data_IF_610503395303
#
_entry.id   IF_610503395303
#
_cell.length_a   1.000
_cell.length_b   1.000
_cell.length_c   1.000
_cell.angle_alpha   90.00
_cell.angle_beta   90.00
_cell.angle_gamma   90.00
#
_symmetry.space_group_name_H-M   'P 1'
#
loop_
_entity.id
_entity.type
_entity.pdbx_description
1 polymer ?
#
# COMPACT_ATOMS: atom_id res chain seq x y z
N UNK A 1 -36.00 -21.48 52.76
CA UNK A 1 -36.69 -21.13 51.57
C UNK A 1 -36.25 -19.72 51.05
N UNK A 2 -36.43 -18.43 52.45
CA UNK A 2 -35.86 -17.27 52.03
C UNK A 2 -34.72 -16.61 52.00
N UNK A 3 -34.00 -17.53 51.37
CA UNK A 3 -32.60 -16.65 51.40
C UNK A 3 -31.84 -16.90 49.68
N UNK A 4 -32.43 -17.77 49.19
CA UNK A 4 -32.15 -18.61 48.01
C UNK A 4 -32.93 -17.44 46.55
N UNK A 5 -34.13 -16.96 47.38
CA UNK A 5 -34.86 -16.18 46.45
C UNK A 5 -34.59 -14.98 46.72
N UNK A 6 -33.27 -14.66 47.41
CA UNK A 6 -32.81 -12.99 47.41
C UNK A 6 -31.39 -13.20 46.24
N UNK A 7 -30.87 -14.60 46.31
CA UNK A 7 -29.79 -14.98 45.29
C UNK A 7 -30.44 -14.70 43.74
N UNK A 8 -31.25 -15.00 43.95
CA UNK A 8 -32.03 -15.33 42.27
C UNK A 8 -32.59 -13.64 42.22
N UNK A 9 -33.22 -12.92 43.13
CA UNK A 9 -33.14 -11.55 42.79
C UNK A 9 -31.77 -11.00 42.54
N UNK A 10 -31.21 -11.09 42.71
CA UNK A 10 -29.70 -10.01 43.03
C UNK A 10 -29.12 -10.74 41.47
N UNK A 11 -29.05 -12.03 40.86
CA UNK A 11 -28.53 -12.55 39.34
C UNK A 11 -29.21 -11.52 38.33
N UNK A 12 -30.82 -11.51 38.62
CA UNK A 12 -31.68 -10.99 37.98
C UNK A 12 -31.42 -9.38 37.67
N UNK A 13 -30.80 -8.74 38.59
CA UNK A 13 -30.53 -7.24 38.33
C UNK A 13 -29.13 -7.36 38.10
N UNK A 14 -28.13 -8.14 37.87
CA UNK A 14 -26.72 -8.14 37.65
C UNK A 14 -26.77 -7.95 35.94
N UNK A 15 -27.83 -8.74 35.53
CA UNK A 15 -27.66 -9.07 33.38
C UNK A 15 -27.53 -7.83 33.03
N UNK A 16 -28.94 -6.70 33.66
CA UNK A 16 -29.21 -5.78 32.75
C UNK A 16 -28.33 -4.78 33.02
N UNK A 17 -26.85 -4.66 33.10
CA UNK A 17 -25.73 -3.79 33.92
C UNK A 17 -24.23 -4.25 32.72
N UNK A 18 -24.53 -5.00 32.55
CA UNK A 18 -23.81 -5.74 31.56
C UNK A 18 -23.79 -5.62 30.39
N UNK A 19 -24.91 -5.93 30.37
CA UNK A 19 -25.85 -5.32 28.48
C UNK A 19 -25.54 -3.91 28.25
N UNK A 20 -26.00 -3.04 29.07
CA UNK A 20 -25.67 -1.87 28.72
C UNK A 20 -24.47 -0.85 28.43
N UNK A 21 -23.70 -1.59 29.20
CA UNK A 21 -21.91 -1.09 29.64
C UNK A 21 -21.32 -1.64 28.01
N UNK A 22 -21.39 -2.86 27.69
CA UNK A 22 -21.07 -3.17 26.38
C UNK A 22 -21.74 -2.47 24.97
N UNK A 23 -23.64 -2.53 24.71
CA UNK A 23 -23.83 -1.47 24.07
C UNK A 23 -23.63 0.02 23.91
N UNK A 24 -23.24 0.71 25.21
CA UNK A 24 -22.23 1.90 25.54
C UNK A 24 -21.60 1.64 24.62
N UNK A 25 -20.53 1.42 24.81
CA UNK A 25 -19.04 1.34 24.53
C UNK A 25 -18.77 0.99 23.07
N UNK A 26 -19.73 -0.29 22.17
CA UNK A 26 -19.91 -0.36 21.07
C UNK A 26 -20.51 1.08 20.52
N UNK A 27 -21.40 1.81 20.56
CA UNK A 27 -21.74 2.91 20.09
C UNK A 27 -20.57 4.28 20.11
N UNK A 28 -20.07 3.85 20.96
CA UNK A 28 -18.31 4.98 20.73
C UNK A 28 -17.52 4.64 19.96
N UNK A 29 -17.38 3.06 19.38
CA UNK A 29 -16.54 2.75 18.63
C UNK A 29 -16.72 2.48 17.00
N UNK A 30 -18.03 2.34 16.85
CA UNK A 30 -18.99 2.04 15.17
C UNK A 30 -19.82 2.66 15.77
N UNK A 31 -20.09 3.31 13.47
CA UNK A 31 -21.37 3.62 13.01
C UNK A 31 -22.45 2.94 13.35
N UNK A 32 -23.96 2.94 13.34
CA UNK A 32 -25.05 1.97 13.37
C UNK A 32 -25.03 1.12 12.05
N UNK A 33 -24.37 1.51 11.19
CA UNK A 33 -24.29 0.87 9.92
C UNK A 33 -23.29 -0.38 10.22
N UNK A 34 -22.27 -0.46 10.38
CA UNK A 34 -21.19 -1.03 11.15
C UNK A 34 -21.43 -2.03 11.77
N UNK A 35 -22.39 -1.65 13.19
CA UNK A 35 -22.94 -2.24 13.93
C UNK A 35 -24.09 -3.36 13.63
N UNK A 36 -24.67 -3.33 12.53
CA UNK A 36 -25.55 -3.90 11.82
C UNK A 36 -24.88 -4.94 10.77
N UNK A 37 -23.66 -4.62 10.22
CA UNK A 37 -23.14 -5.23 9.64
C UNK A 37 -22.24 -6.38 10.63
N UNK A 38 -21.72 -5.83 11.18
CA UNK A 38 -20.65 -6.97 12.54
C UNK A 38 -21.83 -7.82 13.20
N UNK A 39 -22.96 -7.57 13.24
CA UNK A 39 -23.96 -8.45 14.44
C UNK A 39 -24.79 -9.58 13.86
N UNK A 40 -24.88 -8.84 12.09
CA UNK A 40 -25.14 -10.22 10.80
C UNK A 40 -24.25 -10.35 10.45
N UNK A 41 -22.55 -10.39 10.24
CA UNK A 41 -21.66 -11.26 9.75
C UNK A 41 -21.28 -12.09 10.88
N UNK A 42 -20.88 -11.64 12.54
CA UNK A 42 -20.88 -12.59 13.47
C UNK A 42 -22.19 -13.95 13.75
N UNK A 43 -23.22 -13.19 13.37
CA UNK A 43 -24.39 -14.36 13.00
C UNK A 43 -24.05 -15.61 12.33
N UNK A 44 -23.86 -14.95 11.56
CA UNK A 44 -23.95 -16.12 9.83
C UNK A 44 -22.40 -17.03 10.41
N UNK A 45 -21.97 -16.77 11.00
CA UNK A 45 -20.45 -18.01 10.90
C UNK A 45 -21.35 -19.03 12.08
N UNK A 46 -21.30 -20.50 10.94
CA UNK A 46 -21.97 -21.31 11.93
C UNK A 46 -20.40 -22.50 11.36
N UNK A 47 -20.11 -23.51 12.89
CA UNK A 47 -20.79 -23.41 13.94
C UNK A 47 -19.80 -21.84 14.46
N UNK A 48 -20.34 -21.75 15.52
CA UNK A 48 -20.06 -19.92 16.15
C UNK A 48 -18.57 -20.49 16.66
N UNK A 49 -18.43 -21.41 17.08
CA UNK A 49 -17.00 -21.86 17.38
C UNK A 49 -15.58 -21.42 16.20
N UNK A 50 -16.22 -21.02 14.93
CA UNK A 50 -15.37 -20.36 14.27
C UNK A 50 -14.88 -19.48 13.69
N UNK A 51 -15.47 -18.52 14.80
CA UNK A 51 -15.29 -17.45 15.26
C UNK A 51 -13.53 -17.10 16.14
N UNK A 52 -13.04 -17.91 16.36
CA UNK A 52 -11.89 -18.20 17.00
C UNK A 52 -10.46 -18.62 15.98
N UNK A 53 -11.17 -19.01 14.66
CA UNK A 53 -10.05 -18.62 13.13
C UNK A 53 -9.43 -17.90 13.19
N UNK A 54 -10.14 -16.88 13.41
CA UNK A 54 -9.35 -15.31 13.36
C UNK A 54 -8.22 -15.04 13.92
N UNK A 55 -7.59 -15.78 14.71
CA UNK A 55 -6.67 -15.53 15.89
C UNK A 55 -5.30 -16.23 14.72
N UNK A 56 -5.69 -16.90 13.71
CA UNK A 56 -4.97 -17.23 12.93
C UNK A 56 -4.69 -16.85 11.36
N UNK A 57 -5.50 -15.43 11.15
CA UNK A 57 -5.89 -14.75 10.32
C UNK A 57 -4.35 -14.41 9.82
N UNK A 58 -4.05 -13.42 10.87
CA UNK A 58 -2.78 -12.75 10.85
C UNK A 58 -1.53 -13.49 10.51
N UNK A 59 -1.54 -14.69 11.17
CA UNK A 59 -0.13 -15.56 11.01
C UNK A 59 -0.04 -16.14 9.61
N UNK A 60 -1.20 -16.42 9.28
CA UNK A 60 -1.94 -16.83 7.40
C UNK A 60 -1.35 -16.16 6.57
N UNK A 61 -1.65 -14.92 6.61
CA UNK A 61 -0.84 -13.42 6.28
C UNK A 61 0.31 -13.66 6.42
N UNK A 62 0.96 -13.69 7.10
CA UNK A 62 2.39 -13.38 7.57
C UNK A 62 2.98 -14.85 6.84
N UNK A 63 2.85 -16.04 7.04
CA UNK A 63 3.37 -17.01 5.84
C UNK A 63 3.15 -17.25 4.77
N UNK A 64 2.01 -16.02 3.90
CA UNK A 64 2.49 -15.92 2.66
C UNK A 64 3.33 -14.65 2.23
N UNK A 65 3.74 -14.08 3.30
CA UNK A 65 4.65 -12.65 2.72
C UNK A 65 3.81 -11.50 2.92
N UNK A 66 2.99 -11.20 3.19
CA UNK A 66 1.48 -10.10 3.45
C UNK A 66 2.23 -10.03 5.08
N UNK A 67 2.78 -10.36 6.01
CA UNK A 67 2.92 -9.98 7.66
C UNK A 67 3.04 -8.40 7.44
N UNK A 68 2.28 -8.38 8.77
CA UNK A 68 2.57 -6.39 8.83
C UNK A 68 4.04 -6.05 9.67
N UNK A 69 5.25 -6.86 9.32
CA UNK A 69 6.38 -6.85 9.83
C UNK A 69 6.26 -5.06 11.49
N UNK A 70 5.60 -5.62 12.49
CA UNK A 70 5.30 -4.46 13.21
C UNK A 70 5.01 -3.14 13.58
N UNK A 71 4.75 -3.22 12.14
CA UNK A 71 3.51 -1.85 11.48
C UNK A 71 2.25 -1.99 12.24
N UNK A 72 1.72 -2.87 12.40
CA UNK A 72 0.25 -3.19 13.17
C UNK A 72 0.51 -4.26 14.71
N UNK A 73 -0.02 -3.83 15.47
CA UNK A 73 -0.53 -4.62 16.58
C UNK A 73 -0.34 -6.12 16.59
N UNK A 74 -0.18 -6.99 17.13
CA UNK A 74 -0.64 -8.68 17.29
C UNK A 74 -2.37 -8.39 17.10
N UNK A 75 -2.90 -9.28 16.03
CA UNK A 75 -3.95 -9.08 15.69
C UNK A 75 -4.91 -9.95 15.75
N UNK A 76 -6.24 -10.02 16.85
CA UNK A 76 -6.93 -10.77 17.54
C UNK A 76 -6.54 -12.54 18.16
N UNK A 77 -5.13 -12.09 18.65
CA UNK A 77 -5.13 -13.18 19.55
C UNK A 77 -4.31 -13.09 21.01
N UNK A 78 -4.84 -13.84 21.85
CA UNK A 78 -4.45 -15.56 21.26
C UNK A 78 -5.93 -16.25 21.26
N UNK A 79 -6.25 -17.26 20.68
CA UNK A 79 -7.32 -18.17 19.88
C UNK A 79 -8.39 -18.22 21.04
N UNK A 80 -7.85 -18.59 22.58
CA UNK A 80 -8.68 -18.81 23.78
C UNK A 80 -9.25 -17.07 24.75
N UNK A 81 -8.44 -15.77 23.76
CA UNK A 81 -9.42 -15.03 24.61
C UNK A 81 -10.16 -14.14 23.54
N UNK A 82 -10.54 -15.14 22.33
CA UNK A 82 -11.88 -14.96 21.77
C UNK A 82 -12.98 -15.26 22.44
N UNK A 83 -14.34 -14.02 22.51
CA UNK A 83 -15.40 -15.14 22.56
C UNK A 83 -16.30 -15.68 21.28
N UNK A 84 -16.92 -16.60 21.78
CA UNK A 84 -17.43 -17.54 21.21
C UNK A 84 -18.82 -17.22 20.90
N UNK A 85 -19.79 -16.89 19.96
CA UNK A 85 -20.83 -16.30 19.47
C UNK A 85 -21.92 -17.12 19.74
N UNK A 86 -21.84 -17.92 20.27
CA UNK A 86 -23.36 -18.38 20.83
C UNK A 86 -24.12 -18.03 20.91
N UNK A 87 -24.43 -16.66 21.84
CA UNK A 87 -26.02 -16.52 22.22
C UNK A 87 -25.65 -15.07 21.88
N UNK A 88 -26.45 -13.80 22.34
CA UNK A 88 -26.73 -12.36 22.46
C UNK A 88 -25.27 -11.78 22.80
N UNK A 89 -25.58 -12.20 24.27
CA UNK A 89 -24.08 -11.47 24.75
C UNK A 89 -22.79 -12.21 24.38
N UNK A 90 -22.61 -13.29 23.97
CA UNK A 90 -21.31 -13.21 23.07
C UNK A 90 -20.88 -12.76 21.99
N UNK A 91 -22.11 -12.52 21.02
CA UNK A 91 -22.61 -11.75 19.97
C UNK A 91 -22.03 -10.55 20.78
N UNK A 92 -22.24 -9.28 21.01
CA UNK A 92 -21.97 -8.22 21.12
C UNK A 92 -20.45 -7.95 22.22
N UNK A 93 -19.98 -9.30 22.78
CA UNK A 93 -18.81 -9.24 22.99
C UNK A 93 -17.83 -9.41 21.54
N UNK A 94 -18.41 -10.15 20.34
CA UNK A 94 -17.27 -10.81 20.20
C UNK A 94 -17.16 -9.40 18.86
N UNK A 95 -18.50 -8.57 18.41
CA UNK A 95 -17.92 -7.44 17.83
C UNK A 95 -17.53 -6.31 18.58
N UNK A 96 -17.64 -6.19 19.85
CA UNK A 96 -16.76 -4.88 20.70
C UNK A 96 -14.97 -5.65 20.90
N UNK A 97 -15.15 -6.89 20.74
CA UNK A 97 -13.58 -7.27 20.15
C UNK A 97 -13.16 -6.83 18.88
N UNK A 98 -13.92 -7.02 17.68
CA UNK A 98 -13.66 -6.31 16.65
C UNK A 98 -13.74 -5.19 16.59
N UNK A 99 -14.12 -4.51 16.99
CA UNK A 99 -14.58 -2.92 17.18
C UNK A 99 -13.24 -1.99 17.66
N UNK A 100 -12.64 -2.38 19.06
CA UNK A 100 -11.41 -2.56 19.66
C UNK A 100 -10.18 -2.69 18.84
N UNK A 101 -10.36 -3.40 18.17
CA UNK A 101 -9.00 -4.14 17.30
C UNK A 101 -9.12 -3.11 16.13
N UNK A 102 -9.93 -2.77 15.19
CA UNK A 102 -9.72 -2.27 14.65
C UNK A 102 -9.54 -0.88 14.62
N UNK A 103 -10.06 -0.31 16.10
CA UNK A 103 -9.40 1.51 16.81
C UNK A 103 -8.08 1.13 16.62
N UNK A 104 -7.75 0.21 17.53
CA UNK A 104 -6.35 0.00 17.70
C UNK A 104 -5.52 -0.38 16.24
N UNK A 105 -5.94 -0.62 15.13
CA UNK A 105 -5.60 -0.82 14.31
C UNK A 105 -4.71 0.69 13.44
N UNK A 106 -6.30 1.33 13.26
CA UNK A 106 -6.23 2.59 13.03
C UNK A 106 -5.27 3.40 13.48
N UNK A 107 -5.31 3.47 14.73
CA UNK A 107 -4.57 4.40 15.86
C UNK A 107 -2.77 4.36 15.21
N UNK A 108 -2.62 3.01 15.34
CA UNK A 108 -1.03 2.72 14.93
C UNK A 108 -0.49 2.97 13.57
N UNK A 109 -1.91 2.82 12.50
CA UNK A 109 -1.86 3.32 11.25
C UNK A 109 -1.36 4.87 11.14
N UNK A 110 -2.19 5.16 11.85
CA UNK A 110 -1.69 7.09 11.85
C UNK A 110 -0.90 7.32 12.68
N UNK A 111 -0.22 6.61 13.16
CA UNK A 111 0.65 7.23 14.03
C UNK A 111 2.06 7.02 12.85
N UNK A 112 2.11 5.37 12.48
CA UNK A 112 3.39 5.14 11.39
C UNK A 112 3.35 5.89 10.34
N UNK A 113 2.34 6.04 9.76
CA UNK A 113 2.37 6.34 8.74
C UNK A 113 0.69 7.31 8.58
N UNK A 114 0.97 8.88 9.03
CA UNK A 114 -0.11 9.72 8.84
C UNK A 114 -0.53 10.12 7.74
N UNK A 115 -0.14 10.19 6.55
CA UNK A 115 -0.16 10.45 5.09
C UNK A 115 -1.48 9.13 4.99
N UNK A 116 -1.48 8.35 5.41
CA UNK A 116 -2.46 6.80 4.78
C UNK A 116 -3.76 7.66 4.80
N UNK A 117 -4.40 7.62 3.60
CA UNK A 117 -5.90 7.91 3.30
C UNK A 117 -6.95 6.59 4.06
N UNK A 118 -7.38 6.57 4.91
CA UNK A 118 -8.54 5.81 5.67
C UNK A 118 -9.39 5.74 4.58
N UNK A 119 -10.12 6.71 4.41
CA UNK A 119 -11.10 7.17 3.36
C UNK A 119 -10.78 8.05 2.68
N UNK A 120 -11.84 8.05 1.60
CA UNK A 120 -11.93 8.84 0.40
C UNK A 120 -12.16 9.96 0.26
N UNK A 121 -11.27 11.43 0.17
CA UNK A 121 -11.60 12.36 0.32
C UNK A 121 -12.93 13.30 -0.75
N UNK A 122 -13.43 12.69 -1.89
CA UNK A 122 -14.56 12.86 -2.29
C UNK A 122 -13.87 14.21 -3.06
N UNK A 123 -12.47 14.17 -3.75
CA UNK A 123 -12.17 15.10 -4.62
C UNK A 123 -12.29 14.74 -6.10
N UNK A 124 -12.22 15.69 -7.25
CA UNK A 124 -12.68 15.88 -8.50
C UNK A 124 -11.27 15.65 -9.22
N UNK A 125 -10.93 14.56 -10.30
CA UNK A 125 -9.60 14.53 -10.59
C UNK A 125 -10.09 15.54 -11.95
N UNK A 126 -11.31 16.28 -12.69
CA UNK A 126 -11.61 16.85 -13.12
C UNK A 126 -11.06 18.48 -12.52
N UNK A 127 -11.41 18.69 -11.92
CA UNK A 127 -11.32 19.98 -10.68
C UNK A 127 -9.57 20.01 -10.17
N UNK A 128 -8.96 19.22 -9.76
CA UNK A 128 -7.44 19.09 -9.79
C UNK A 128 -6.80 19.65 -11.11
N UNK A 129 -7.21 18.61 -12.29
CA UNK A 129 -6.59 19.20 -13.69
C UNK A 129 -6.89 20.43 -14.14
N UNK A 130 -8.12 20.88 -13.39
CA UNK A 130 -8.24 22.78 -13.83
C UNK A 130 -7.40 23.33 -12.83
N UNK A 131 -7.17 22.81 -11.55
CA UNK A 131 -6.68 24.08 -10.42
C UNK A 131 -5.23 23.78 -10.87
N UNK A 132 -4.77 22.60 -11.89
CA UNK A 132 -2.71 22.60 -11.82
C UNK A 132 -2.62 24.15 -12.33
N UNK A 133 -1.62 24.36 -11.78
CA UNK A 133 -0.86 25.83 -12.07
C UNK A 133 0.12 25.64 -13.44
N UNK A 134 -0.36 26.63 -14.73
CA UNK A 134 0.54 26.53 -16.19
C UNK A 134 2.02 26.26 -15.43
N UNK A 135 2.63 26.34 -14.73
CA UNK A 135 3.85 26.02 -14.24
C UNK A 135 4.40 24.71 -13.90
N UNK A 136 3.30 24.20 -13.81
CA UNK A 136 3.16 22.39 -13.65
C UNK A 136 3.23 21.60 -15.07
N UNK A 137 1.89 22.44 -16.14
CA UNK A 137 1.33 21.71 -17.12
C UNK A 137 2.68 22.28 -18.28
N UNK A 138 3.47 21.28 -18.67
CA UNK A 138 4.73 21.34 -19.26
C UNK A 138 3.47 21.48 -21.20
N UNK A 139 4.12 22.15 -22.22
CA UNK A 139 3.42 21.53 -23.55
C UNK A 139 4.04 20.09 -23.57
N UNK A 140 2.48 19.80 -23.90
CA UNK A 140 2.31 18.51 -24.98
C UNK A 140 3.59 18.23 -25.57
N UNK A 141 4.62 17.17 -25.49
CA UNK A 141 5.89 16.70 -26.14
C UNK A 141 5.51 16.46 -27.67
N UNK A 142 6.47 17.00 -28.64
CA UNK A 142 6.26 16.85 -29.87
C UNK A 142 5.86 15.70 -30.34
N UNK A 143 4.98 15.65 -30.93
CA UNK A 143 4.61 14.08 -31.97
C UNK A 143 4.31 12.80 -30.40
N UNK A 144 4.91 11.93 -30.93
CA UNK A 144 4.79 10.75 -30.80
C UNK A 144 6.53 9.93 -29.59
N UNK A 145 7.09 11.29 -29.13
CA UNK A 145 7.84 10.97 -28.30
C UNK A 145 8.22 10.30 -27.10
N UNK A 146 7.07 10.80 -26.44
CA UNK A 146 6.92 10.22 -24.87
C UNK A 146 5.66 9.80 -24.70
N UNK A 147 5.05 8.53 -24.62
CA UNK A 147 3.54 8.12 -23.98
C UNK A 147 3.79 7.15 -23.38
N UNK A 148 2.26 8.00 -22.22
CA UNK A 148 2.17 7.49 -21.27
C UNK A 148 0.72 6.75 -21.42
N UNK A 149 0.90 5.11 -21.20
CA UNK A 149 -0.71 4.79 -20.90
C UNK A 149 -0.96 4.45 -19.73
N UNK A 150 -2.21 4.53 -19.22
CA UNK A 150 -2.55 4.19 -17.54
C UNK A 150 -3.62 2.37 -17.79
N UNK A 151 -2.74 1.86 -16.42
CA UNK A 151 -3.87 0.77 -16.77
C UNK A 151 -4.58 0.11 -15.62
N UNK A 152 -5.71 0.51 -15.47
CA UNK A 152 -6.59 0.10 -14.26
C UNK A 152 -6.87 -1.49 -14.22
N UNK A 153 -6.29 -2.27 -14.90
CA UNK A 153 -7.19 -3.53 -15.05
C UNK A 153 -6.81 -4.16 -13.62
N UNK A 154 -6.08 -4.41 -12.88
CA UNK A 154 -6.27 -4.83 -11.65
C UNK A 154 -7.35 -4.08 -10.62
N UNK A 155 -7.34 -2.95 -10.30
CA UNK A 155 -8.62 -2.54 -9.82
C UNK A 155 -9.92 -2.84 -10.32
N UNK A 156 -9.98 -2.43 -11.36
CA UNK A 156 -11.21 -2.80 -12.45
C UNK A 156 -11.65 -4.25 -12.48
N UNK A 157 -10.74 -5.19 -12.43
CA UNK A 157 -11.05 -6.82 -12.51
C UNK A 157 -11.57 -7.02 -10.90
N UNK A 158 -10.55 -6.27 -10.16
CA UNK A 158 -11.12 -6.86 -8.53
C UNK A 158 -12.68 -6.73 -8.36
N UNK A 159 -12.90 -5.31 -8.82
CA UNK A 159 -14.25 -4.90 -8.73
C UNK A 159 -15.55 -5.47 -9.39
N UNK A 160 -14.76 -5.85 -10.74
CA UNK A 160 -16.03 -6.41 -11.78
C UNK A 160 -16.22 -8.02 -10.96
N UNK A 161 -14.88 -8.77 -10.78
CA UNK A 161 -15.15 -9.89 -10.32
C UNK A 161 -16.37 -10.41 -8.87
N UNK A 162 -15.72 -9.10 -8.24
CA UNK A 162 -16.91 -9.06 -6.63
C UNK A 162 -18.16 -8.82 -6.72
N UNK A 163 -18.53 -8.38 -8.28
CA UNK A 163 -19.94 -7.60 -8.91
C UNK A 163 -20.73 -9.05 -8.42
N UNK A 164 -20.14 -9.64 -8.54
CA UNK A 164 -20.81 -11.70 -8.49
C UNK A 164 -21.14 -12.11 -7.30
N UNK A 165 -20.73 -11.24 -6.21
CA UNK A 165 -20.69 -11.79 -5.40
C UNK A 165 -19.59 -12.58 -4.38
N UNK A 166 -18.82 -13.42 -5.26
CA UNK A 166 -17.90 -13.87 -4.48
C UNK A 166 -16.20 -13.57 -6.05
N UNK A 167 -15.55 -14.03 -5.31
CA UNK A 167 -14.01 -14.00 -6.71
C UNK A 167 -13.85 -16.00 -5.93
N UNK A 168 -14.26 -16.30 -6.72
CA UNK A 168 -13.52 -18.09 -7.04
C UNK A 168 -11.77 -17.73 -7.14
N UNK A 169 -11.44 -19.42 -7.35
CA UNK A 169 -9.92 -19.41 -7.08
C UNK A 169 -9.54 -19.06 -8.63
N UNK A 170 -10.06 -19.51 -9.20
CA UNK A 170 -9.70 -18.64 -11.04
C UNK A 170 -9.72 -17.74 -11.05
N UNK A 171 -10.88 -16.93 -11.11
CA UNK A 171 -10.64 -15.55 -11.22
C UNK A 171 -9.54 -14.88 -10.67
N UNK A 172 -9.43 -15.33 -8.81
CA UNK A 172 -8.34 -14.69 -7.96
C UNK A 172 -7.20 -14.96 -8.97
N UNK A 173 -6.92 -16.28 -9.41
CA UNK A 173 -5.94 -16.73 -10.34
C UNK A 173 -5.19 -15.80 -11.59
N UNK A 174 -6.63 -15.26 -12.34
CA UNK A 174 -6.24 -14.49 -13.23
C UNK A 174 -6.09 -13.34 -12.89
N UNK A 175 -6.97 -12.60 -11.82
CA UNK A 175 -6.18 -11.38 -11.37
C UNK A 175 -4.69 -10.97 -10.65
N UNK A 176 -4.46 -11.89 -10.28
CA UNK A 176 -3.25 -12.20 -9.92
C UNK A 176 -1.62 -12.37 -11.14
N UNK A 177 -1.88 -13.16 -11.74
CA UNK A 177 -1.56 -13.19 -13.31
C UNK A 177 -1.41 -11.83 -14.06
N UNK A 178 -2.10 -10.93 -13.92
CA UNK A 178 -2.31 -10.04 -14.38
C UNK A 178 -1.23 -9.03 -14.76
N UNK A 179 0.08 -8.50 -15.98
CA UNK A 179 1.18 -8.12 -16.29
C UNK A 179 1.59 -6.92 -15.16
N UNK A 180 0.33 -6.26 -14.67
CA UNK A 180 0.44 -5.12 -13.50
C UNK A 180 0.82 -5.87 -12.25
N UNK A 181 -0.19 -6.58 -11.73
CA UNK A 181 0.46 -7.64 -10.57
C UNK A 181 1.81 -8.14 -10.62
N UNK A 182 1.97 -8.89 -11.40
CA UNK A 182 3.67 -9.94 -11.76
C UNK A 182 4.48 -8.39 -11.25
N UNK A 183 4.86 -7.60 -12.10
CA UNK A 183 5.51 -6.51 -12.31
C UNK A 183 5.70 -5.69 -10.73
N UNK A 184 4.79 -5.64 -10.06
CA UNK A 184 4.77 -4.93 -8.86
C UNK A 184 5.46 -6.37 -8.14
N UNK A 185 4.60 -7.49 -7.82
CA UNK A 185 5.59 -8.49 -6.87
C UNK A 185 7.00 -8.45 -7.86
N UNK A 186 7.28 -8.32 -8.89
CA UNK A 186 8.83 -8.37 -9.19
C UNK A 186 9.50 -7.02 -8.95
N UNK A 187 9.10 -6.07 -8.68
CA UNK A 187 9.63 -4.44 -7.89
C UNK A 187 9.81 -5.01 -6.37
N UNK A 188 8.91 -5.70 -5.79
CA UNK A 188 8.92 -5.70 -4.26
C UNK A 188 10.29 -6.98 -4.16
N UNK A 189 10.32 -8.07 -5.06
CA UNK A 189 11.56 -8.96 -4.65
C UNK A 189 12.57 -8.09 -4.78
N UNK A 190 12.43 -6.90 -5.37
CA UNK A 190 14.17 -6.36 -5.64
C UNK A 190 14.51 -5.37 -4.65
N UNK A 191 13.27 -4.96 -4.03
CA UNK A 191 13.46 -3.43 -2.82
C UNK A 191 14.52 -4.20 -1.40
N UNK A 192 14.76 -5.36 -1.52
CA UNK A 192 16.03 -6.23 -0.58
C UNK A 192 15.65 -6.04 0.96
N UNK A 193 14.85 -4.99 0.90
CA UNK A 193 14.87 -5.14 2.94
C UNK A 193 13.39 -5.52 3.06
N UNK A 194 12.53 -6.09 2.09
CA UNK A 194 11.03 -6.40 2.66
C UNK A 194 11.53 -8.44 3.32
N UNK A 195 11.17 -8.19 4.43
CA UNK A 195 11.57 -9.40 5.22
C UNK A 195 10.83 -10.44 4.64
N UNK A 196 11.31 -11.47 4.22
CA UNK A 196 10.77 -13.04 4.08
C UNK A 196 9.55 -13.78 4.70
N UNK A 197 9.12 -14.13 4.32
CA UNK A 197 8.93 -14.78 3.19
C UNK A 197 8.17 -13.62 2.10
N UNK A 198 8.59 -13.70 0.51
CA UNK A 198 8.38 -12.55 -0.46
C UNK A 198 6.92 -13.36 -0.91
N UNK A 199 5.44 -12.53 -1.11
CA UNK A 199 4.41 -12.91 -1.72
C UNK A 199 5.21 -13.02 -3.27
N UNK A 200 4.17 -14.41 -4.30
CA UNK A 200 4.54 -14.74 -4.86
C UNK A 200 3.13 -14.76 -5.75
N UNK A 201 2.42 -14.65 -7.05
CA UNK A 201 1.14 -15.05 -7.87
C UNK A 201 0.30 -15.91 -6.93
N UNK A 202 0.61 -17.15 -6.44
CA UNK A 202 -0.16 -18.02 -5.47
C UNK A 202 -0.57 -17.39 -4.60
N UNK A 203 0.60 -16.67 -3.52
CA UNK A 203 -0.21 -15.93 -2.16
C UNK A 203 -0.99 -15.08 -2.76
N UNK A 204 -1.16 -14.09 -3.68
CA UNK A 204 -1.62 -13.06 -4.09
C UNK A 204 -3.20 -13.47 -4.51
N UNK A 205 -2.81 -14.43 -5.29
CA UNK A 205 -4.50 -14.90 -5.40
C UNK A 205 -5.13 -15.12 -4.38
N UNK A 206 -4.60 -15.87 -3.60
CA UNK A 206 -4.83 -16.54 -1.77
C UNK A 206 -5.60 -14.86 -1.27
N UNK A 207 -4.62 -14.03 -0.95
CA UNK A 207 -5.16 -12.31 -0.70
C UNK A 207 -6.41 -12.04 -1.51
N UNK A 208 -6.34 -12.02 -2.97
CA UNK A 208 -7.60 -11.82 -3.68
C UNK A 208 -8.97 -12.24 -3.42
N UNK A 209 -9.24 -13.73 -2.98
CA UNK A 209 -10.06 -14.47 -3.14
C UNK A 209 -10.41 -14.23 -2.02
N UNK A 210 -9.52 -14.29 -0.61
CA UNK A 210 -10.07 -13.85 0.75
C UNK A 210 -10.51 -12.40 0.76
N UNK A 211 -9.98 -11.61 0.47
CA UNK A 211 -10.55 -10.12 -0.22
C UNK A 211 -12.04 -10.01 -0.72
N UNK A 212 -12.50 -11.07 -1.42
CA UNK A 212 -13.52 -11.19 -2.47
C UNK A 212 -14.29 -12.28 -1.47
N UNK A 213 -14.10 -12.86 -0.66
CA UNK A 213 -14.76 -13.92 -0.51
C UNK A 213 -16.01 -13.36 0.56
N UNK A 214 -17.38 -14.59 0.39
CA UNK A 214 -18.73 -14.42 0.93
C UNK A 214 -18.68 -14.79 2.31
N UNK A 215 -17.44 -15.66 2.65
CA UNK A 215 -17.31 -16.21 4.08
C UNK A 215 -17.59 -15.31 5.52
N UNK A 216 -18.17 -15.11 6.23
CA UNK A 216 -18.37 -14.00 7.58
C UNK A 216 -16.94 -14.18 7.84
N UNK A 217 -15.95 -14.98 8.00
CA UNK A 217 -15.05 -14.63 8.62
C UNK A 217 -13.53 -13.97 8.27
N UNK A 218 -14.12 -13.84 6.42
CA UNK A 218 -13.16 -13.00 5.66
C UNK A 218 -13.53 -12.07 5.01
N UNK A 219 -14.64 -11.47 5.85
CA UNK A 219 -15.57 -9.98 5.58
C UNK A 219 -14.90 -9.51 7.10
N UNK A 220 -14.95 -10.16 8.32
CA UNK A 220 -14.79 -9.52 9.32
C UNK A 220 -12.91 -9.27 9.34
N UNK A 221 -12.63 -10.18 8.75
CA UNK A 221 -10.75 -9.51 8.68
C UNK A 221 -10.68 -8.71 8.03
N UNK A 222 -11.01 -8.75 7.09
CA UNK A 222 -11.38 -7.45 6.08
C UNK A 222 -11.82 -5.99 6.75
N UNK A 223 -12.71 -6.23 6.85
CA UNK A 223 -13.04 -4.96 8.28
C UNK A 223 -12.03 -4.82 9.39
N UNK A 224 -11.76 -5.47 9.88
CA UNK A 224 -10.52 -5.42 10.93
C UNK A 224 -9.22 -4.59 10.66
N UNK A 225 -8.92 -4.31 9.48
CA UNK A 225 -7.94 -3.16 8.68
C UNK A 225 -7.57 -3.36 7.31
N UNK A 226 -7.25 -2.17 6.61
CA UNK A 226 -7.52 -1.84 5.32
C UNK A 226 -6.12 -2.33 4.97
N UNK A 227 -5.46 -2.76 5.32
CA UNK A 227 -4.14 -3.50 5.43
C UNK A 227 -3.96 -5.03 5.26
N UNK A 228 -5.30 -5.75 5.46
CA UNK A 228 -5.54 -7.15 5.55
C UNK A 228 -5.48 -7.36 4.01
N UNK A 229 -5.82 -8.98 4.54
CA UNK A 229 -5.63 -9.50 2.86
C UNK A 229 -4.61 -8.96 1.79
N UNK A 230 -3.16 -8.30 1.94
CA UNK A 230 -2.42 -7.65 1.28
C UNK A 230 -3.04 -6.09 0.80
N UNK A 231 -3.74 -5.57 1.63
CA UNK A 231 -4.59 -4.17 1.02
C UNK A 231 -5.56 -4.42 0.10
N UNK A 232 -6.30 -5.73 -0.12
CA UNK A 232 -7.06 -5.65 -0.93
C UNK A 232 -8.71 -5.58 0.01
N UNK A 233 -8.50 -5.68 0.97
CA UNK A 233 -9.31 -5.43 2.23
C UNK A 233 -9.73 -3.75 1.80
N UNK A 234 -9.40 -3.09 2.45
CA UNK A 234 -9.43 -1.76 1.46
C UNK A 234 -10.47 -1.31 0.08
N UNK A 235 -10.09 -2.07 -0.55
CA UNK A 235 -11.08 -2.55 -2.11
C UNK A 235 -12.36 -3.27 -1.80
N UNK A 236 -12.01 -4.24 -0.97
CA UNK A 236 -13.67 -4.76 -0.79
C UNK A 236 -14.56 -4.00 0.31
N UNK A 237 -13.42 -3.01 1.39
CA UNK A 237 -14.52 -2.18 2.40
C UNK A 237 -15.02 -0.86 1.73
N UNK A 238 -14.55 -0.35 0.43
CA UNK A 238 -14.87 0.58 -0.34
C UNK A 238 -14.87 0.60 -1.73
N UNK A 239 -15.98 -0.47 -2.24
CA UNK A 239 -16.30 -0.76 -3.28
C UNK A 239 -16.83 0.31 -4.39
N UNK A 240 -17.46 1.40 -3.76
CA UNK A 240 -18.26 2.86 -4.52
C UNK A 240 -17.17 3.68 -4.38
N UNK A 241 -16.32 3.80 -3.83
CA UNK A 241 -14.43 5.02 -3.58
C UNK A 241 -13.65 4.39 -5.07
N UNK A 242 -13.78 3.03 -5.00
CA UNK A 242 -12.54 2.68 -6.13
C UNK A 242 -13.59 2.33 -7.72
N UNK A 243 -14.47 2.85 -7.45
CA UNK A 243 -15.79 2.48 -8.48
C UNK A 243 -15.78 4.06 -9.29
N UNK A 244 -15.45 4.80 -8.39
CA UNK A 244 -15.96 6.50 -8.43
C UNK A 244 -14.29 6.55 -9.30
N UNK A 245 -13.11 6.44 -8.53
CA UNK A 245 -11.64 6.55 -8.76
C UNK A 245 -11.54 6.10 -10.58
N UNK A 246 -11.84 4.87 -10.70
CA UNK A 246 -11.80 3.93 -12.21
C UNK A 246 -12.61 5.16 -12.81
N UNK A 247 -13.72 5.49 -12.23
CA UNK A 247 -14.06 6.25 -13.96
C UNK A 247 -13.73 7.45 -14.14
N UNK A 248 -13.31 8.15 -12.87
CA UNK A 248 -12.99 9.30 -13.09
C UNK A 248 -11.16 9.39 -14.25
N UNK A 249 -10.57 8.51 -13.76
CA UNK A 249 -9.16 8.13 -14.39
C UNK A 249 -9.59 7.48 -15.81
N UNK A 250 -10.86 6.69 -16.32
CA UNK A 250 -11.25 6.49 -17.45
C UNK A 250 -11.57 8.08 -18.02
N UNK A 251 -12.27 8.75 -17.52
CA UNK A 251 -12.40 9.22 -17.91
C UNK A 251 -11.71 10.62 -18.02
N UNK A 252 -10.54 11.06 -17.65
CA UNK A 252 -9.77 12.31 -17.40
C UNK A 252 -8.23 11.46 -17.22
N UNK A 253 -7.90 10.15 -17.41
CA UNK A 253 -7.24 9.46 -17.74
C UNK A 253 -6.42 10.04 -18.88
N UNK A 254 -6.47 10.45 -20.02
CA UNK A 254 -5.77 10.93 -21.17
C UNK A 254 -5.17 12.43 -21.07
N UNK A 255 -5.93 13.49 -20.17
CA UNK A 255 -5.66 14.82 -19.88
C UNK A 255 -4.37 14.63 -18.63
N UNK A 256 -4.78 14.01 -17.83
CA UNK A 256 -3.65 13.17 -16.48
C UNK A 256 -2.35 12.92 -16.93
N UNK A 257 -2.60 11.92 -18.03
CA UNK A 257 -0.85 11.54 -19.18
C UNK A 257 -0.45 12.58 -19.50
N UNK A 258 -1.12 13.14 -20.49
CA UNK A 258 -0.49 14.21 -21.22
C UNK A 258 0.30 15.47 -19.82
N UNK A 259 -0.70 15.61 -18.86
CA UNK A 259 -0.02 16.99 -17.60
C UNK A 259 1.08 16.08 -17.02
N UNK A 260 1.48 14.84 -17.10
CA UNK A 260 2.61 14.34 -16.29
C UNK A 260 3.49 14.75 -17.40
N UNK A 261 3.14 14.05 -18.54
CA UNK A 261 4.12 13.71 -19.58
C UNK A 261 4.42 15.57 -19.90
N UNK A 262 3.82 16.38 -20.57
CA UNK A 262 4.22 17.72 -20.27
C UNK A 262 5.33 18.41 -19.17
N UNK A 263 5.34 17.62 -18.17
CA UNK A 263 5.82 17.89 -16.66
C UNK A 263 7.27 17.32 -16.73
N UNK A 264 7.48 16.24 -17.43
CA UNK A 264 8.51 15.59 -17.35
C UNK A 264 9.37 15.95 -18.88
N UNK A 265 8.60 16.19 -19.47
CA UNK A 265 8.98 16.36 -21.57
C UNK A 265 9.90 17.81 -20.92
N UNK A 266 9.81 18.79 -20.08
CA UNK A 266 10.42 19.70 -19.74
C UNK A 266 12.32 19.54 -19.07
N UNK A 267 12.20 18.59 -18.75
CA UNK A 267 13.78 17.66 -17.88
C UNK A 267 13.92 16.63 -18.95
N UNK A 268 13.79 16.25 -20.09
CA UNK A 268 13.96 15.25 -21.22
C UNK A 268 14.58 16.03 -22.15
N UNK A 269 15.93 15.32 -22.46
CA UNK A 269 16.42 15.82 -23.93
C UNK A 269 15.52 16.18 -25.17
N UNK A 270 15.79 16.58 -26.02
CA UNK A 270 15.07 16.78 -27.33
C UNK A 270 14.56 15.29 -28.30
N UNK A 271 15.65 14.77 -28.02
CA UNK A 271 15.54 13.61 -29.02
C UNK A 271 15.09 12.38 -27.61
N UNK A 272 14.73 12.42 -26.59
CA UNK A 272 14.57 11.54 -25.62
C UNK A 272 12.99 10.95 -26.10
N UNK A 273 13.23 9.55 -25.49
CA UNK A 273 12.01 8.57 -26.61
C UNK A 273 11.28 7.55 -25.13
N UNK A 274 10.12 7.58 -24.91
CA UNK A 274 9.66 6.96 -24.15
C UNK A 274 7.96 6.25 -24.44
N UNK A 275 8.04 5.34 -24.38
CA UNK A 275 6.61 4.33 -24.70
C UNK A 275 6.33 3.33 -23.02
N UNK A 276 5.66 3.76 -22.06
CA UNK A 276 5.47 3.39 -21.10
C UNK A 276 3.98 3.04 -20.66
N UNK A 277 4.26 2.11 -19.79
CA UNK A 277 2.22 1.78 -18.60
C UNK A 277 2.88 2.51 -17.56
N UNK A 278 1.70 3.09 -16.54
CA UNK A 278 1.70 2.97 -15.32
C UNK A 278 0.76 2.43 -14.80
N UNK A 279 0.72 1.52 -14.39
CA UNK A 279 -0.51 0.61 -13.40
C UNK A 279 -1.05 1.49 -12.43
N UNK A 280 -1.97 0.87 -11.74
CA UNK A 280 -2.97 1.40 -10.68
C UNK A 280 -3.20 -0.42 -10.22
N UNK A 281 -2.51 -0.79 -8.88
CA UNK A 281 -2.65 -1.83 -8.76
C UNK A 281 -2.81 -1.84 -7.20
N UNK A 282 -2.73 -3.26 -6.08
CA UNK A 282 -2.80 -3.13 -4.57
C UNK A 282 -2.06 -3.95 -4.46
N UNK A 283 -0.84 -3.25 -3.11
CA UNK A 283 -0.36 -3.84 -2.53
C UNK A 283 0.30 -3.49 -1.29
N UNK A 284 0.29 -4.54 -0.19
CA UNK A 284 0.82 -4.03 1.25
C UNK A 284 2.19 -3.55 0.98
N UNK A 285 2.56 -1.99 1.63
CA UNK A 285 3.93 -1.38 2.28
C UNK A 285 4.59 -0.70 1.16
N UNK A 286 4.20 -0.54 0.06
CA UNK A 286 4.83 -0.05 -1.14
C UNK A 286 3.77 0.72 -1.64
N UNK A 287 4.27 2.33 -2.31
CA UNK A 287 3.26 3.34 -2.59
C UNK A 287 3.87 3.61 -4.09
N UNK A 288 4.49 3.88 -4.89
CA UNK A 288 5.17 3.62 -5.87
C UNK A 288 6.09 2.32 -5.88
N UNK A 289 5.99 2.29 -7.13
CA UNK A 289 7.50 1.40 -7.96
C UNK A 289 7.47 1.56 -9.19
N UNK A 290 8.42 0.81 -9.95
CA UNK A 290 8.66 1.16 -11.45
C UNK A 290 9.67 -0.50 -11.40
N UNK A 291 9.32 -1.12 -12.68
CA UNK A 291 10.39 -2.19 -13.02
C UNK A 291 10.62 -2.00 -14.75
N UNK A 292 11.76 -2.50 -15.26
CA UNK A 292 11.95 -2.66 -16.37
C UNK A 292 10.24 -2.37 -17.91
N UNK A 293 9.43 -2.71 -17.30
CA UNK A 293 8.85 -2.88 -18.19
C UNK A 293 7.32 -2.21 -18.10
N UNK A 294 7.43 -1.64 -16.82
CA UNK A 294 6.22 -0.46 -16.57
C UNK A 294 6.46 0.06 -14.93
N UNK A 295 6.06 1.24 -15.02
CA UNK A 295 5.84 1.49 -13.06
C UNK A 295 4.20 1.44 -12.91
N UNK A 296 3.56 2.10 -11.38
CA UNK A 296 2.84 1.77 -11.12
C UNK A 296 2.67 2.76 -9.40
N UNK A 297 1.40 2.42 -8.80
CA UNK A 297 1.08 2.82 -7.64
C UNK A 297 0.39 1.86 -6.92
N UNK A 298 0.41 1.88 -5.59
CA UNK A 298 -0.63 0.90 -5.13
C UNK A 298 -2.19 1.83 -4.41
N UNK A 299 -3.18 1.69 -5.01
CA UNK A 299 -4.21 2.45 -5.01
C UNK A 299 -4.79 3.12 -3.86
N UNK A 300 -4.12 1.93 -2.83
CA UNK A 300 -5.22 2.14 -1.37
C UNK A 300 -4.24 2.78 -0.28
N UNK A 301 -2.91 3.04 -0.69
CA UNK A 301 -2.07 4.14 -0.07
C UNK A 301 -2.59 5.74 -0.50
N UNK A 302 -3.35 5.83 -1.67
CA UNK A 302 -3.47 6.97 -1.82
C UNK A 302 -5.08 7.60 -2.05
N UNK A 303 -6.03 6.55 -2.53
CA UNK A 303 -7.21 6.80 -2.79
C UNK A 303 -7.53 8.26 -4.13
N UNK A 304 -7.86 8.69 -3.97
CA UNK A 304 -8.00 10.23 -4.56
C UNK A 304 -7.55 11.53 -4.04
N UNK A 305 -6.41 11.33 -3.33
CA UNK A 305 -5.32 12.07 -3.00
C UNK A 305 -4.71 12.70 -4.14
N UNK A 306 -5.44 13.73 -5.07
CA UNK A 306 -5.01 13.69 -6.40
C UNK A 306 -3.27 14.71 -6.72
N UNK A 307 -3.01 15.16 -5.94
CA UNK A 307 -2.18 15.75 -5.38
C UNK A 307 -0.86 14.68 -5.40
N UNK A 308 -0.94 13.43 -4.04
CA UNK A 308 -0.02 12.86 -3.96
C UNK A 308 -0.20 12.02 -5.79
N UNK A 309 -1.02 11.19 -5.84
CA UNK A 309 -1.09 10.71 -7.11
C UNK A 309 -0.87 10.97 -8.61
N UNK A 310 -0.60 12.19 -8.88
CA UNK A 310 -0.27 13.29 -9.39
C UNK A 310 1.52 13.00 -9.04
N UNK A 311 1.80 13.38 -8.28
CA UNK A 311 3.50 13.59 -7.91
C UNK A 311 4.29 12.33 -8.01
N UNK A 312 3.33 10.80 -7.61
CA UNK A 312 4.11 9.50 -8.10
C UNK A 312 3.84 9.06 -9.20
N UNK A 313 3.04 9.61 -10.02
CA UNK A 313 2.87 9.23 -11.56
C UNK A 313 3.80 9.82 -12.26
N UNK A 314 3.99 11.39 -11.96
CA UNK A 314 5.30 12.17 -12.39
C UNK A 314 6.83 11.45 -12.37
N UNK A 315 6.81 11.19 -10.65
CA UNK A 315 8.24 10.05 -10.12
C UNK A 315 8.13 8.88 -10.80
N UNK A 316 7.42 8.25 -10.72
CA UNK A 316 7.68 6.75 -11.25
C UNK A 316 8.22 6.76 -13.02
N UNK A 317 7.13 7.64 -13.32
CA UNK A 317 7.31 7.40 -14.86
C UNK A 317 8.81 8.55 -15.50
N UNK A 318 9.11 9.43 -14.67
CA UNK A 318 10.66 9.76 -15.05
C UNK A 318 11.65 8.60 -14.55
N UNK A 319 11.55 8.25 -13.70
CA UNK A 319 12.37 6.92 -13.20
C UNK A 319 12.30 6.04 -14.79
N UNK A 320 11.60 5.75 -15.30
CA UNK A 320 10.91 5.03 -16.49
C UNK A 320 12.11 5.77 -17.91
N UNK A 321 11.79 6.89 -17.47
CA UNK A 321 12.60 7.76 -18.71
C UNK A 321 13.97 7.58 -18.35
N UNK A 322 14.49 7.59 -17.05
CA UNK A 322 15.97 7.64 -16.65
C UNK A 322 16.67 5.93 -17.18
N UNK A 323 16.06 5.53 -16.89
CA UNK A 323 16.45 3.86 -17.53
C UNK A 323 16.68 3.77 -18.91
N UNK A 324 16.00 4.15 -19.76
CA UNK A 324 15.89 4.35 -21.16
C UNK A 324 17.54 5.37 -21.31
N UNK A 325 17.10 6.68 -20.99
CA UNK A 325 18.35 7.87 -21.50
C UNK A 325 19.89 7.65 -20.78
N UNK A 326 20.00 6.85 -19.44
CA UNK A 326 21.21 6.00 -18.86
C UNK A 326 21.22 4.90 -19.22
N UNK A 327 22.60 4.90 -19.92
CA UNK A 327 23.26 3.28 -20.81
C UNK A 327 23.66 2.56 -19.31
N UNK A 328 23.47 1.52 -19.10
CA UNK A 328 24.05 0.36 -18.12
C UNK A 328 25.56 -0.01 -18.75
N UNK A 329 26.44 -0.57 -18.22
CA UNK A 329 28.06 -0.82 -18.34
C UNK A 329 28.45 -1.09 -19.53
N UNK A 330 27.17 -1.73 -20.46
CA UNK A 330 27.32 -2.49 -21.57
C UNK A 330 27.00 -1.45 -22.94
N UNK A 331 26.33 -0.60 -22.42
CA UNK A 331 25.91 0.88 -23.50
C UNK A 331 24.59 0.90 -23.78
N UNK A 332 24.04 -0.44 -23.65
CA UNK A 332 22.45 -0.64 -23.69
C UNK A 332 21.72 0.23 -22.07
N UNK A 333 20.73 0.93 -23.03
CA UNK A 333 19.21 1.27 -22.04
C UNK A 333 19.27 0.56 -20.51
N UNK A 334 19.36 0.66 -19.66
CA UNK A 334 19.14 -0.01 -17.90
C UNK A 334 18.08 -0.52 -18.31
N UNK A 335 17.64 -1.61 -17.80
CA UNK A 335 16.28 -2.38 -17.46
C UNK A 335 16.13 -2.11 -16.02
N UNK A 336 16.74 -2.29 -15.04
CA UNK A 336 16.83 -2.01 -13.43
C UNK A 336 17.81 -0.80 -12.94
N UNK A 337 17.03 -0.33 -11.78
CA UNK A 337 18.12 0.57 -11.13
C UNK A 337 19.38 0.55 -10.47
N UNK A 338 19.38 -0.83 -10.48
CA UNK A 338 20.85 -1.73 -10.47
C UNK A 338 21.66 -1.69 -11.54
N UNK A 339 21.26 -2.04 -12.78
CA UNK A 339 21.82 -1.49 -14.22
C UNK A 339 22.35 -0.53 -14.41
N UNK A 340 21.76 0.98 -13.57
CA UNK A 340 22.10 2.33 -13.86
C UNK A 340 23.08 2.86 -12.37
N UNK A 341 23.08 1.80 -11.35
CA UNK A 341 24.00 2.33 -10.29
C UNK A 341 25.27 1.02 -10.42
N UNK A 342 25.25 0.03 -11.12
CA UNK A 342 26.41 -1.14 -11.42
C UNK A 342 27.36 -0.24 -12.28
N UNK A 343 28.86 -0.50 -11.24
CA UNK A 343 29.90 0.42 -11.67
C UNK A 343 31.16 -0.86 -11.59
N UNK A 344 32.12 -0.68 -12.56
CA UNK A 344 32.98 -1.69 -12.56
C UNK A 344 34.43 -0.89 -12.29
N UNK A 345 34.73 -0.10 -11.50
CA UNK A 345 35.98 0.56 -11.41
C UNK A 345 37.21 0.01 -10.85
N UNK A 346 37.48 -1.62 -10.22
CA UNK A 346 37.95 -2.40 -10.45
C UNK A 346 38.51 -2.32 -8.94
N UNK A 347 37.73 -1.13 -8.12
CA UNK A 347 37.38 -1.23 -6.88
C UNK A 347 36.07 -1.81 -6.20
N UNK A 348 35.98 -2.13 -5.37
CA UNK A 348 34.78 -2.75 -4.88
C UNK A 348 34.03 -1.75 -3.72
N UNK A 349 35.04 -0.56 -3.34
CA UNK A 349 34.76 0.05 -2.47
C UNK A 349 34.16 1.52 -3.08
N UNK A 350 34.96 1.80 -4.61
CA UNK A 350 34.57 2.71 -4.96
C UNK A 350 33.15 2.43 -6.03
N UNK A 351 32.72 0.91 -6.31
CA UNK A 351 31.91 0.67 -6.79
C UNK A 351 30.25 0.94 -5.97
N UNK A 352 30.34 0.33 -4.97
CA UNK A 352 29.47 1.03 -3.81
C UNK A 352 29.24 2.43 -3.73
N UNK A 353 30.39 3.51 -3.79
CA UNK A 353 30.60 4.84 -3.66
C UNK A 353 29.67 5.46 -4.90
N UNK A 354 29.72 5.01 -6.21
CA UNK A 354 29.40 5.04 -7.48
C UNK A 354 27.14 5.03 -7.46
N UNK A 355 27.40 3.57 -6.49
CA UNK A 355 25.72 3.22 -6.79
C UNK A 355 25.32 4.01 -5.48
N UNK A 356 25.67 4.67 -4.51
CA UNK A 356 25.16 6.12 -4.20
C UNK A 356 24.70 7.17 -4.52
N UNK A 357 25.80 7.48 -5.43
CA UNK A 357 25.61 8.80 -6.01
C UNK A 357 24.76 8.74 -7.15
N UNK A 358 24.59 7.48 -7.64
CA UNK A 358 23.50 7.46 -8.69
C UNK A 358 22.47 7.48 -8.32
N UNK A 359 21.84 6.80 -6.95
CA UNK A 359 21.01 6.26 -6.41
C UNK A 359 20.23 7.90 -5.97
N UNK A 360 21.09 8.81 -5.30
CA UNK A 360 20.79 9.89 -4.65
C UNK A 360 20.58 10.87 -5.89
N UNK A 361 21.23 10.92 -6.97
CA UNK A 361 20.71 11.28 -8.21
C UNK A 361 19.96 11.22 -9.14
N UNK A 362 19.25 9.77 -8.73
CA UNK A 362 18.35 9.55 -9.70
C UNK A 362 16.99 10.00 -8.52
N UNK A 363 17.16 9.62 -7.55
CA UNK A 363 15.46 9.95 -6.82
C UNK A 363 16.08 11.43 -6.72
N UNK A 364 16.77 12.50 -6.60
CA UNK A 364 17.23 13.51 -6.40
C UNK A 364 16.11 14.27 -7.27
N UNK A 365 16.80 14.15 -8.40
CA UNK A 365 16.21 14.70 -9.69
C UNK A 365 15.02 13.82 -10.02
N UNK A 366 14.46 12.73 -9.24
CA UNK A 366 12.83 12.42 -9.78
C UNK A 366 12.35 13.65 -9.01
N UNK A 367 12.11 13.92 -7.27
CA UNK A 367 12.18 14.87 -6.82
C UNK A 367 12.34 16.32 -6.99
N UNK A 368 12.90 16.98 -7.94
CA UNK A 368 12.91 18.26 -8.55
C UNK A 368 12.01 17.85 -9.62
N UNK A 369 12.10 16.57 -10.35
CA UNK A 369 11.00 17.14 -11.65
C UNK A 369 9.26 17.08 -11.23
N UNK A 370 9.25 16.37 -9.63
CA UNK A 370 8.03 16.58 -9.13
C UNK A 370 7.40 17.71 -8.66
N UNK A 371 8.78 18.20 -8.26
CA UNK A 371 8.31 20.04 -8.41
C UNK A 371 7.95 20.09 -7.15
N UNK A 372 6.52 21.32 -6.77
CA UNK A 372 5.36 21.28 -5.58
C UNK A 372 5.10 19.47 -5.46
N UNK A 373 4.80 18.87 -5.57
CA UNK A 373 4.41 17.74 -5.56
C UNK A 373 5.72 16.56 -4.59
N UNK A 374 6.68 17.20 -4.75
CA UNK A 374 8.02 16.51 -3.86
C UNK A 374 7.17 16.36 -2.15
N UNK A 375 8.35 15.66 -1.11
CA UNK A 375 7.67 15.62 0.02
C UNK A 375 8.62 16.48 0.53
N UNK A 376 7.66 17.67 1.58
CA UNK A 376 7.87 18.90 2.30
C UNK A 376 9.03 18.26 2.93
N UNK A 377 9.62 19.27 3.17
CA UNK A 377 11.06 19.37 4.32
C UNK A 377 12.39 18.70 3.72
N UNK A 378 12.55 18.65 2.20
CA UNK A 378 13.72 17.88 1.82
C UNK A 378 14.85 18.72 1.76
N UNK A 379 14.81 20.38 1.95
CA UNK A 379 15.59 20.52 2.56
C UNK A 379 16.41 20.61 4.05
N UNK A 380 15.51 19.89 4.57
CA UNK A 380 15.66 20.10 6.05
C UNK A 380 16.46 18.20 6.62
N UNK A 381 16.12 17.38 5.19
CA UNK A 381 17.10 16.36 5.47
C UNK A 381 18.31 16.14 4.99
N UNK A 382 18.55 17.24 3.94
CA UNK A 382 20.06 17.43 3.26
C UNK A 382 21.25 17.17 4.37
N UNK A 383 20.74 18.18 5.42
CA UNK A 383 22.36 17.79 6.26
C UNK A 383 22.56 15.81 6.81
N UNK A 384 21.08 15.77 6.85
CA UNK A 384 21.25 14.31 7.40
C UNK A 384 21.94 12.91 6.06
N UNK A 385 21.42 13.29 4.94
CA UNK A 385 22.36 13.05 3.73
C UNK A 385 23.00 13.25 3.57
N UNK A 386 24.03 14.52 3.91
CA UNK A 386 25.55 15.11 3.76
C UNK A 386 25.99 13.78 4.86
N UNK A 387 25.53 13.90 6.17
CA UNK A 387 26.35 13.15 7.27
C UNK A 387 26.11 11.54 7.09
N UNK A 388 25.42 10.95 6.36
CA UNK A 388 25.27 9.39 6.26
C UNK A 388 26.35 9.61 4.97
N UNK A 389 26.36 10.20 3.81
CA UNK A 389 27.61 10.10 3.05
C UNK A 389 29.01 10.48 3.57
N UNK A 390 29.03 11.10 4.31
CA UNK A 390 30.31 11.66 4.79
C UNK A 390 31.41 10.26 5.79
N UNK A 391 30.01 9.41 6.22
CA UNK A 391 30.10 8.23 7.43
C UNK A 391 30.35 7.08 6.55
N UNK A 392 29.77 7.24 5.23
CA UNK A 392 30.39 5.77 4.27
C UNK A 392 31.76 6.66 3.23
N UNK A 393 31.96 7.28 3.42
CA UNK A 393 33.25 7.52 2.89
C UNK A 393 34.39 7.08 3.50
N UNK A 394 33.72 7.64 5.37
CA UNK A 394 35.27 7.26 6.42
C UNK A 394 35.05 6.24 6.50
N UNK A 395 34.17 4.74 6.78
CA UNK A 395 33.73 3.69 7.08
C UNK A 395 34.45 2.87 5.37
N UNK A 396 33.41 3.03 4.74
CA UNK A 396 33.40 2.01 3.24
C UNK A 396 34.77 2.27 2.40
N UNK A 397 34.91 3.91 2.03
CA UNK A 397 36.19 4.14 0.81
C UNK A 397 37.43 4.21 1.86
N UNK A 398 37.48 4.97 2.82
CA UNK A 398 38.69 5.57 3.47
C UNK A 398 38.85 4.19 4.76
N UNK A 399 37.86 3.00 5.43
CA UNK A 399 38.55 2.63 6.41
C UNK A 399 38.09 0.90 5.48
N UNK A 400 37.58 0.72 4.39
CA UNK A 400 37.22 -1.05 3.54
C UNK A 400 36.17 -1.50 4.32
N UNK A 401 35.56 -1.01 5.05
CA UNK A 401 34.43 -1.81 5.70
C UNK A 401 33.41 -2.16 4.60
N UNK A 402 33.61 -2.94 3.82
CA UNK A 402 32.38 -3.37 2.38
C UNK A 402 31.07 -4.01 3.69
N UNK A 403 31.13 -4.63 4.70
CA UNK A 403 30.06 -5.40 5.44
C UNK A 403 29.16 -4.28 5.93
N UNK A 404 29.49 -2.96 5.99
CA UNK A 404 28.90 -1.74 6.52
C UNK A 404 28.30 -0.91 5.30
N UNK A 405 28.92 -1.12 4.43
CA UNK A 405 28.06 -0.71 3.21
C UNK A 405 26.35 -0.94 3.08
N UNK A 406 25.86 -1.84 3.11
CA UNK A 406 24.50 -2.45 3.03
C UNK A 406 23.94 -1.33 3.90
N UNK A 407 24.01 -1.90 5.02
CA UNK A 407 23.91 -1.02 6.32
C UNK A 407 23.25 0.80 6.17
N UNK A 408 24.60 1.25 5.50
CA UNK A 408 24.50 2.47 5.19
C UNK A 408 23.47 2.95 4.35
N UNK A 409 23.63 1.72 3.07
CA UNK A 409 22.61 2.14 2.05
C UNK A 409 20.99 2.03 2.32
N UNK A 410 20.92 0.81 3.47
CA UNK A 410 19.59 0.62 3.65
C UNK A 410 19.17 1.96 4.59
N UNK A 411 19.88 2.30 5.74
CA UNK A 411 19.72 3.43 6.20
C UNK A 411 19.21 4.89 5.56
N UNK A 412 19.80 5.04 4.03
CA UNK A 412 19.80 5.97 3.21
C UNK A 412 18.11 6.39 2.49
N UNK A 413 17.78 4.55 1.89
CA UNK A 413 16.90 4.30 0.93
C UNK A 413 15.10 4.05 1.92
N UNK A 414 15.69 3.99 3.48
CA UNK A 414 14.16 4.36 4.06
C UNK A 414 14.15 5.54 4.37
N UNK A 415 14.87 6.38 4.62
CA UNK A 415 14.68 7.88 4.95
C UNK A 415 13.37 8.28 3.75
N UNK A 416 12.86 8.12 2.62
CA UNK A 416 12.34 8.57 1.84
C UNK A 416 13.07 9.62 0.70
N UNK A 417 14.24 9.98 1.00
CA UNK A 417 15.37 10.66 0.10
C UNK A 417 15.64 11.87 0.30
N UNK A 418 16.65 12.77 0.15
CA UNK A 418 18.29 11.52 -0.52
C UNK A 418 18.93 12.05 0.39
N UNK A 419 19.63 10.62 0.59
CA UNK A 419 21.05 10.38 0.82
C UNK A 419 21.85 11.84 0.32
#
# INVERSE_FOLDING_TARGET
>A
MTRTLALLALLALASPAMGNATETALDSLVTPDERAFLLETVTAIDPPTRFCELAEFGSRQSALGGGFYGMLPDQLTPADSLPVPADEDSRLAAVLVLARQRETNRAALAALNPDYPVTFGATSLADFLLDLPASELGPPPDGDALRLALDLSAVRGFLAARADGAIDRSEAAALAALPSNVAMLEHRRNLGYVPEPLPDAEALAAFIGQAGSPDPLDRLWCWVSSQNAFGYADLAEQPTGYGDLVAQLNAHGDALAAAVLGRIARFAPEDARLETTFAFTVGWAIRGWATPAMAGLNVEQVKDDWDFLYGTLVEETYHRLQLELFPSADGAPARTFDDLVAADTGDPRLDRLQEILAYTAAEGAANLVRGRFAPAGLDAKAPEGAALLARFVGEVVEGGNLEAADALINEGLRGNGPL
#
